data_IF_214213064510
#
_entry.id   IF_214213064510
#
_cell.length_a   1.000
_cell.length_b   1.000
_cell.length_c   1.000
_cell.angle_alpha   90.00
_cell.angle_beta   90.00
_cell.angle_gamma   90.00
#
_symmetry.space_group_name_H-M   'P 1'
#
loop_
_entity.id
_entity.type
_entity.pdbx_description
1 polymer ?
#
# COMPACT_ATOMS: atom_id res chain seq x y z
N UNK A 1 -19.44 -5.38 0.95
CA UNK A 1 -19.14 -5.22 2.07
C UNK A 1 -17.69 -4.64 2.43
N UNK A 2 -16.88 -5.18 1.69
CA UNK A 2 -15.08 -4.22 1.61
C UNK A 2 -15.50 -2.93 1.19
N UNK A 3 -15.85 -2.74 0.01
CA UNK A 3 -16.26 -1.71 -0.53
C UNK A 3 -16.35 -0.63 0.67
N UNK A 4 -17.39 -0.72 1.60
CA UNK A 4 -18.32 0.42 1.94
C UNK A 4 -17.54 0.69 3.37
N UNK A 5 -16.89 0.18 3.65
CA UNK A 5 -15.96 -0.01 4.75
C UNK A 5 -14.88 1.87 4.44
N UNK A 6 -14.10 0.86 3.58
CA UNK A 6 -13.32 2.31 2.99
C UNK A 6 -14.09 3.28 2.33
N UNK A 7 -15.23 3.01 1.73
CA UNK A 7 -15.94 4.12 1.44
C UNK A 7 -16.78 5.35 2.66
N UNK A 8 -16.63 4.60 3.60
CA UNK A 8 -17.06 5.47 5.10
C UNK A 8 -15.86 6.24 5.81
N UNK A 9 -14.59 5.61 5.58
CA UNK A 9 -13.52 5.81 6.33
C UNK A 9 -13.04 7.38 5.40
N UNK A 10 -12.94 7.10 4.00
CA UNK A 10 -12.50 7.99 2.99
C UNK A 10 -13.33 9.42 3.04
N UNK A 11 -14.63 9.23 3.32
CA UNK A 11 -16.26 10.41 3.56
C UNK A 11 -15.58 10.99 4.99
N UNK A 12 -15.56 10.16 6.19
CA UNK A 12 -15.16 10.83 7.21
C UNK A 12 -13.33 11.68 6.82
N UNK A 13 -12.77 11.01 6.59
CA UNK A 13 -11.26 11.34 6.52
C UNK A 13 -11.47 12.81 5.51
N UNK A 14 -12.49 13.18 4.27
CA UNK A 14 -12.44 14.47 3.55
C UNK A 14 -13.00 14.83 4.24
N UNK A 15 -14.16 14.52 5.13
CA UNK A 15 -15.33 15.36 5.75
C UNK A 15 -14.39 16.04 6.89
N UNK A 16 -13.41 15.61 7.68
CA UNK A 16 -13.14 15.61 8.65
C UNK A 16 -11.46 16.80 8.06
N UNK A 17 -11.27 16.68 7.21
CA UNK A 17 -10.24 17.86 6.76
C UNK A 17 -10.73 19.01 6.54
N UNK A 18 -11.98 18.91 5.60
CA UNK A 18 -12.72 20.36 5.51
C UNK A 18 -13.43 20.49 6.65
N UNK A 19 -14.17 19.72 7.49
CA UNK A 19 -14.95 20.66 8.85
C UNK A 19 -13.65 20.81 9.65
N UNK A 20 -12.41 20.26 9.66
CA UNK A 20 -11.36 20.94 10.83
C UNK A 20 -11.03 22.58 10.24
N UNK A 21 -11.21 23.09 9.42
CA UNK A 21 -11.02 24.47 9.37
C UNK A 21 -9.09 25.30 9.52
N UNK A 22 -8.75 23.93 9.08
CA UNK A 22 -7.17 23.92 9.16
C UNK A 22 -6.48 23.95 10.35
N UNK A 23 -7.22 23.15 11.15
CA UNK A 23 -7.09 22.63 12.72
C UNK A 23 -6.06 21.40 12.94
N UNK A 24 -6.47 20.65 11.63
CA UNK A 24 -5.77 19.52 11.32
C UNK A 24 -3.95 19.94 11.21
N UNK A 25 -3.98 20.87 10.56
CA UNK A 25 -2.27 21.25 10.41
C UNK A 25 -1.87 22.02 11.53
N UNK A 26 -2.67 22.72 12.43
CA UNK A 26 -2.10 23.08 13.40
C UNK A 26 -1.74 22.29 14.52
N UNK A 27 -2.81 20.83 14.43
CA UNK A 27 -2.73 19.58 15.50
C UNK A 27 -1.09 19.27 15.02
N UNK A 28 -0.86 19.20 13.68
CA UNK A 28 0.06 18.47 12.98
C UNK A 28 1.58 18.88 13.64
N UNK A 29 1.24 20.50 13.32
CA UNK A 29 2.89 21.22 13.73
C UNK A 29 2.89 20.88 15.01
N UNK A 30 1.95 21.16 16.29
CA UNK A 30 2.21 20.98 17.37
C UNK A 30 2.56 20.05 18.11
N UNK A 31 1.72 18.67 17.69
CA UNK A 31 2.83 17.22 17.92
C UNK A 31 3.67 17.03 16.89
N UNK A 32 4.56 17.29 15.89
CA UNK A 32 5.99 17.44 15.36
C UNK A 32 5.73 15.63 14.81
N UNK A 33 4.89 14.81 14.43
CA UNK A 33 4.91 13.64 14.35
C UNK A 33 4.80 13.77 12.51
N UNK A 34 5.38 12.47 12.34
CA UNK A 34 5.21 12.24 10.78
C UNK A 34 3.24 12.05 10.21
N UNK A 35 2.91 12.08 9.20
CA UNK A 35 1.69 12.72 8.91
C UNK A 35 1.08 11.03 9.05
N UNK A 36 1.10 10.11 8.75
CA UNK A 36 0.54 8.74 8.92
C UNK A 36 0.84 8.42 10.50
N UNK A 37 1.74 8.80 11.40
CA UNK A 37 1.59 8.83 12.93
C UNK A 37 0.23 9.71 13.35
N UNK A 38 0.24 10.97 12.89
CA UNK A 38 -0.63 12.36 12.71
C UNK A 38 -2.22 11.87 12.94
N UNK A 39 -2.88 11.31 12.18
CA UNK A 39 -3.95 10.74 11.11
C UNK A 39 -3.92 9.62 12.44
N UNK A 40 -3.12 8.74 12.77
CA UNK A 40 -3.41 7.56 13.47
C UNK A 40 -3.78 8.28 14.49
N UNK A 41 -3.04 8.67 15.54
CA UNK A 41 -3.51 9.64 16.74
C UNK A 41 -4.72 10.32 16.80
N UNK A 42 -5.09 11.57 15.59
CA UNK A 42 -6.43 11.84 15.41
C UNK A 42 -7.83 10.50 15.81
N UNK A 43 -7.42 9.81 14.87
CA UNK A 43 -8.82 8.91 14.43
C UNK A 43 -8.93 7.92 15.99
N UNK A 44 -7.81 7.43 16.34
CA UNK A 44 -7.85 6.74 17.91
C UNK A 44 -8.16 7.45 18.83
N UNK A 45 -7.38 8.63 19.06
CA UNK A 45 -7.09 9.49 20.60
C UNK A 45 -8.20 10.60 20.27
N UNK A 46 -8.56 11.50 19.44
CA UNK A 46 -8.93 12.58 19.63
C UNK A 46 -10.83 11.92 18.69
N UNK A 47 -10.65 11.28 17.72
CA UNK A 47 -12.21 10.60 17.71
C UNK A 47 -12.64 9.77 17.92
N UNK A 48 -11.52 8.80 18.94
CA UNK A 48 -11.71 7.44 20.18
C UNK A 48 -12.47 6.49 18.69
N UNK A 49 -12.18 6.23 17.36
CA UNK A 49 -12.59 5.28 16.77
C UNK A 49 -11.79 4.39 16.29
N UNK A 50 -11.42 3.06 16.44
CA UNK A 50 -10.62 1.93 16.65
C UNK A 50 -9.97 2.17 15.09
N UNK A 51 -9.20 1.40 14.43
CA UNK A 51 -8.37 1.36 13.31
C UNK A 51 -8.69 0.27 12.55
N UNK A 52 -9.18 0.04 12.08
CA UNK A 52 -9.11 -1.85 11.51
C UNK A 52 -7.72 -2.41 10.76
N UNK A 53 -7.21 -3.07 11.32
CA UNK A 53 -6.32 -4.06 10.90
C UNK A 53 -6.44 -4.96 9.62
N UNK A 54 -5.82 -4.44 8.57
CA UNK A 54 -6.28 -5.55 7.52
C UNK A 54 -4.50 -5.68 6.52
N UNK A 55 -4.42 -7.04 7.00
CA UNK A 55 -3.05 -8.03 6.60
C UNK A 55 -2.76 -7.62 5.07
N UNK A 56 -3.93 -7.05 4.25
CA UNK A 56 -3.44 -7.23 2.93
C UNK A 56 -3.00 -6.17 2.07
N UNK A 57 -2.53 -5.05 3.41
CA UNK A 57 -1.68 -3.42 2.97
C UNK A 57 -0.25 -3.69 3.33
N UNK A 58 0.70 -3.94 2.57
CA UNK A 58 1.87 -3.82 2.26
C UNK A 58 2.91 -3.18 2.35
N UNK A 59 3.94 -2.68 3.26
CA UNK A 59 4.77 -1.21 3.16
C UNK A 59 5.78 -2.31 2.99
N UNK A 60 6.78 -1.13 2.95
CA UNK A 60 8.39 -1.51 2.19
C UNK A 60 9.04 -1.51 3.32
N UNK A 61 8.70 -1.51 4.57
CA UNK A 61 9.18 -1.28 5.77
C UNK A 61 9.27 -3.60 6.53
N UNK A 62 8.52 -3.59 5.67
CA UNK A 62 8.34 -5.45 5.98
C UNK A 62 8.88 -5.82 4.68
N UNK A 63 9.38 -7.42 4.67
CA UNK A 63 9.72 -8.02 3.97
C UNK A 63 8.56 -8.60 2.85
N UNK A 64 8.99 -7.86 1.43
CA UNK A 64 8.22 -8.26 0.69
C UNK A 64 8.78 -10.21 -0.19
N UNK A 65 9.56 -10.16 -0.34
CA UNK A 65 10.14 -11.75 -0.38
C UNK A 65 9.06 -12.94 0.35
N UNK A 66 8.28 -12.51 1.41
CA UNK A 66 8.05 -13.04 2.02
C UNK A 66 6.46 -13.25 1.76
N UNK A 67 5.72 -12.69 0.81
CA UNK A 67 4.51 -12.49 -0.01
C UNK A 67 4.61 -13.86 -0.94
N UNK A 68 3.13 -14.92 -0.49
CA UNK A 68 3.09 -15.96 -1.36
C UNK A 68 2.75 -15.51 -2.17
N UNK A 69 3.20 -16.30 -3.44
CA UNK A 69 3.10 -16.30 -5.20
C UNK A 69 1.25 -16.65 -5.18
N UNK A 70 0.89 -17.26 -4.59
CA UNK A 70 -0.37 -18.12 -4.80
C UNK A 70 -1.45 -16.66 -3.85
N UNK A 71 -1.10 -16.07 -3.33
CA UNK A 71 -1.80 -15.05 -2.23
C UNK A 71 -1.91 -13.48 -3.08
N UNK A 72 -0.93 -13.66 -4.29
CA UNK A 72 -0.64 -12.06 -5.03
C UNK A 72 -1.94 -11.25 -5.06
N UNK A 73 -2.68 -12.32 -5.71
CA UNK A 73 -3.79 -11.69 -6.62
C UNK A 73 -5.15 -11.24 -5.27
N UNK A 74 -4.96 -11.64 -4.19
CA UNK A 74 -5.65 -11.45 -2.92
C UNK A 74 -4.94 -9.88 -2.29
N UNK A 75 -3.89 -9.72 -2.63
CA UNK A 75 -2.57 -8.57 -2.13
C UNK A 75 -3.59 -7.04 -2.21
N UNK A 76 -3.76 -5.87 -1.72
CA UNK A 76 -4.60 -4.68 -1.73
C UNK A 76 -3.36 -3.93 -2.08
N UNK A 77 -2.28 -3.60 -1.56
CA UNK A 77 -1.33 -3.20 -2.15
C UNK A 77 0.47 -3.53 -1.84
N UNK A 78 1.30 -3.16 -2.54
CA UNK A 78 2.64 -3.54 -2.89
C UNK A 78 3.66 -2.74 -2.48
N UNK A 79 4.42 -2.20 -2.00
CA UNK A 79 5.91 -1.69 -1.97
C UNK A 79 7.20 -1.82 -2.56
N UNK A 80 7.99 -1.13 -2.47
CA UNK A 80 9.19 -1.45 -2.81
C UNK A 80 10.09 -0.68 -2.45
N UNK A 81 11.46 -1.05 -1.43
CA UNK A 81 12.48 -0.58 -1.20
C UNK A 81 13.74 -0.93 -1.27
N UNK A 82 15.12 0.30 -1.31
CA UNK A 82 16.20 -0.19 -1.51
C UNK A 82 17.06 0.10 0.17
N UNK A 83 17.25 -1.41 0.65
CA UNK A 83 17.35 -1.17 1.97
C UNK A 83 18.81 -1.67 1.91
N UNK A 84 19.78 -0.92 2.05
CA UNK A 84 21.57 -1.24 2.02
C UNK A 84 21.47 -1.02 0.32
N UNK A 85 22.00 -2.32 0.33
CA UNK A 85 22.78 -2.79 -0.88
C UNK A 85 21.58 -4.23 -1.58
N UNK A 86 20.71 -4.21 -0.81
CA UNK A 86 19.60 -5.42 -1.23
C UNK A 86 18.15 -4.53 -1.50
N UNK A 87 17.69 -4.78 -2.52
CA UNK A 87 16.02 -4.77 -2.91
C UNK A 87 14.78 -5.32 -2.47
N UNK A 88 14.65 -4.90 -1.31
CA UNK A 88 13.07 -5.56 -1.16
C UNK A 88 11.90 -5.03 -1.99
N UNK A 89 11.73 -5.92 -2.75
CA UNK A 89 10.99 -6.24 -3.97
C UNK A 89 10.23 -7.62 -3.68
N UNK A 90 8.69 -7.79 -4.16
CA UNK A 90 8.15 -9.03 -4.41
C UNK A 90 8.69 -9.56 -5.27
N UNK A 91 8.56 -11.37 -4.44
CA UNK A 91 9.44 -12.22 -5.47
C UNK A 91 8.71 -12.68 -6.09
N UNK A 92 8.77 -12.13 -7.78
CA UNK A 92 8.24 -12.79 -8.84
C UNK A 92 9.37 -12.85 -9.59
N UNK A 93 9.37 -14.19 -10.92
CA UNK A 93 9.78 -13.81 -12.36
C UNK A 93 8.92 -13.35 -13.11
N UNK A 94 10.07 -12.62 -14.14
CA UNK A 94 9.65 -11.92 -15.42
C UNK A 94 10.74 -11.29 -15.58
N UNK A 95 11.00 -9.98 -15.67
CA UNK A 95 11.26 -9.44 -16.62
C UNK A 95 12.95 -9.32 -15.72
N UNK A 96 13.61 -8.66 -16.70
CA UNK A 96 15.09 -8.90 -15.81
C UNK A 96 15.44 -7.51 -14.93
N UNK A 97 15.63 -7.74 -13.85
CA UNK A 97 16.16 -6.61 -12.50
C UNK A 97 16.55 -5.47 -13.66
N UNK A 98 17.47 -5.56 -14.47
CA UNK A 98 17.83 -4.26 -14.75
C UNK A 98 16.90 -3.19 -15.70
N UNK A 99 15.90 -3.68 -16.08
CA UNK A 99 14.75 -3.09 -16.03
C UNK A 99 13.49 -3.08 -15.64
N UNK A 100 13.30 -3.84 -14.60
CA UNK A 100 12.09 -3.75 -12.96
C UNK A 100 12.48 -3.98 -12.29
N UNK A 101 13.49 -3.08 -11.86
CA UNK A 101 14.31 -3.40 -10.46
C UNK A 101 13.05 -3.23 -9.33
N UNK A 102 11.99 -2.31 -9.39
CA UNK A 102 10.76 -2.72 -8.32
C UNK A 102 10.02 -3.80 -8.34
N UNK A 103 9.73 -4.54 -9.66
CA UNK A 103 8.99 -5.80 -9.76
C UNK A 103 7.50 -5.26 -10.32
N UNK A 104 7.48 -4.24 -10.26
CA UNK A 104 5.80 -3.31 -10.44
C UNK A 104 5.22 -4.15 -11.69
N UNK A 105 6.48 -4.14 -12.73
CA UNK A 105 5.99 -4.15 -14.19
C UNK A 105 5.71 -5.54 -14.29
N UNK A 106 6.51 -6.41 -13.12
CA UNK A 106 6.17 -7.92 -13.68
C UNK A 106 4.68 -8.40 -12.61
N UNK A 107 5.04 -7.48 -11.68
CA UNK A 107 3.68 -7.69 -10.74
C UNK A 107 2.57 -7.46 -11.72
N UNK A 108 2.51 -6.20 -12.83
CA UNK A 108 1.34 -5.92 -13.66
C UNK A 108 1.10 -7.12 -14.36
N UNK A 109 1.77 -7.36 -15.02
CA UNK A 109 1.82 -8.55 -16.10
C UNK A 109 1.62 -9.90 -15.58
N UNK A 110 1.73 -10.28 -14.14
CA UNK A 110 1.22 -11.19 -13.32
C UNK A 110 -0.09 -11.12 -13.10
N UNK A 111 -0.49 -10.09 -12.67
CA UNK A 111 -2.02 -9.61 -12.62
C UNK A 111 -2.99 -9.45 -14.21
N UNK A 112 -2.23 -9.02 -14.79
CA UNK A 112 -3.15 -8.53 -16.19
C UNK A 112 -2.50 -9.10 -17.21
N UNK A 113 -2.00 -10.38 -17.64
CA UNK A 113 -1.12 -10.79 -18.55
C UNK A 113 -1.66 -10.63 -20.00
N UNK A 114 -2.80 -9.89 -20.27
CA UNK A 114 -3.25 -9.74 -21.55
C UNK A 114 -2.91 -8.03 -22.35
N UNK A 115 -1.88 -7.53 -21.30
CA UNK A 115 -1.61 -6.18 -22.38
C UNK A 115 -0.51 -6.87 -23.34
N UNK A 116 -0.29 -5.73 -24.11
CA UNK A 116 0.20 -6.13 -25.27
C UNK A 116 2.13 -6.00 -25.36
N UNK A 117 2.50 -5.37 -23.98
CA UNK A 117 3.92 -5.30 -23.53
C UNK A 117 3.94 -5.96 -22.62
N UNK A 118 2.85 -6.89 -22.15
CA UNK A 118 3.18 -8.15 -21.08
C UNK A 118 4.21 -8.94 -22.13
N UNK A 119 5.44 -9.90 -21.38
CA UNK A 119 5.90 -10.94 -22.41
C UNK A 119 4.92 -11.87 -22.43
N UNK A 120 4.64 -12.86 -23.20
CA UNK A 120 3.89 -13.94 -23.27
C UNK A 120 4.29 -15.32 -22.20
N UNK A 121 3.81 -15.03 -21.10
CA UNK A 121 4.69 -15.65 -20.08
C UNK A 121 3.57 -16.79 -19.74
N UNK A 122 3.78 -17.80 -21.03
CA UNK A 122 2.93 -19.47 -20.70
C UNK A 122 2.46 -19.47 -19.50
N UNK A 123 1.47 -19.59 -18.87
CA UNK A 123 1.07 -19.80 -17.48
C UNK A 123 1.65 -21.77 -17.55
N UNK A 124 2.69 -22.05 -16.89
CA UNK A 124 3.10 -23.67 -16.51
C UNK A 124 1.60 -23.38 -15.60
N UNK A 125 0.72 -23.87 -15.40
CA UNK A 125 -0.48 -24.50 -14.91
C UNK A 125 0.25 -25.58 -13.94
#
# INVERSE_FOLDING_TARGET
>A
MKSEACRKLWGFLVDFCILSDGKFISIGERIRLPDDVTMGYIVEHLLKKPLTVVDQFHSHLEPMKFIRRDLIEDQISFSYAKIKDEWNVVKLDGFDERYDQNRFLTLHCFLFPRFSFCPSLRRKR
#
